data_IF_893833900154
#
_entry.id   IF_893833900154
#
_cell.length_a   1.000
_cell.length_b   1.000
_cell.length_c   1.000
_cell.angle_alpha   90.00
_cell.angle_beta   90.00
_cell.angle_gamma   90.00
#
_symmetry.space_group_name_H-M   'P 1'
#
loop_
_entity.id
_entity.type
_entity.pdbx_description
1 polymer ?
#
# COMPACT_ATOMS: atom_id res chain seq x y z
N UNK A 1 -4.12 9.24 0.30
CA UNK A 1 -2.68 9.47 0.72
C UNK A 1 -2.45 10.94 0.53
N UNK A 2 -2.58 11.91 -0.22
CA UNK A 2 -2.66 13.36 -0.41
C UNK A 2 -2.91 13.62 1.18
N UNK A 3 -4.01 12.95 2.12
CA UNK A 3 -4.74 13.11 3.32
C UNK A 3 -3.49 12.92 4.08
N UNK A 4 -3.24 12.22 4.42
CA UNK A 4 -1.96 11.11 5.25
C UNK A 4 -1.00 12.62 4.93
N UNK A 5 -0.13 12.98 3.73
CA UNK A 5 0.54 14.19 4.22
C UNK A 5 -0.21 15.09 4.50
N UNK A 6 -0.85 15.50 4.84
CA UNK A 6 -1.15 16.71 5.38
C UNK A 6 -1.52 16.25 6.54
N UNK A 7 -1.65 15.39 7.01
CA UNK A 7 -1.83 15.09 8.85
C UNK A 7 -0.65 14.98 9.25
N UNK A 8 0.53 14.54 8.71
CA UNK A 8 2.07 14.66 9.01
C UNK A 8 2.34 15.74 9.14
N UNK A 9 2.20 16.74 7.93
CA UNK A 9 2.86 18.14 7.92
C UNK A 9 2.33 18.76 9.02
N UNK A 10 0.97 19.00 9.37
CA UNK A 10 0.03 19.75 10.53
C UNK A 10 0.56 18.80 11.87
N UNK A 11 0.50 17.86 12.04
CA UNK A 11 1.28 17.52 13.77
C UNK A 11 3.07 18.33 13.91
N UNK A 12 4.00 18.26 12.84
CA UNK A 12 4.94 18.74 12.56
C UNK A 12 4.81 20.32 13.29
N UNK A 13 3.48 20.96 12.53
CA UNK A 13 3.27 22.59 13.17
C UNK A 13 2.82 22.94 14.51
N UNK A 14 2.04 21.54 14.77
CA UNK A 14 1.25 22.08 16.30
C UNK A 14 2.46 21.89 17.09
N UNK A 15 3.39 20.45 16.71
CA UNK A 15 4.27 20.83 18.55
C UNK A 15 5.55 21.96 18.18
N UNK A 16 5.28 22.88 17.11
CA UNK A 16 6.32 24.32 17.08
C UNK A 16 5.49 25.39 17.86
N UNK A 17 4.35 25.16 18.57
CA UNK A 17 3.95 26.49 18.99
C UNK A 17 3.07 26.41 20.52
N UNK A 18 4.15 25.84 20.75
CA UNK A 18 3.95 26.05 22.77
C UNK A 18 5.15 26.61 23.38
N UNK A 19 5.96 27.50 22.80
CA UNK A 19 7.28 27.93 23.21
C UNK A 19 6.99 29.43 22.87
N UNK A 20 5.99 30.44 23.75
CA UNK A 20 6.67 31.60 23.95
C UNK A 20 5.40 32.31 24.69
N UNK A 21 5.85 33.22 25.29
CA UNK A 21 4.71 34.50 25.58
C UNK A 21 5.27 34.77 27.52
N UNK A 22 6.27 34.90 27.78
CA UNK A 22 7.03 35.76 28.93
C UNK A 22 6.74 36.85 28.82
N UNK A 23 5.61 37.76 29.12
CA UNK A 23 6.02 39.08 28.96
C UNK A 23 6.68 39.98 29.83
N UNK A 24 7.96 40.62 29.71
CA UNK A 24 8.47 41.13 30.02
C UNK A 24 7.89 43.18 30.27
N UNK A 25 7.57 42.95 31.58
CA UNK A 25 7.58 44.42 32.15
C UNK A 25 8.31 45.70 32.49
N UNK A 26 8.29 46.57 32.06
CA UNK A 26 9.74 47.80 31.70
C UNK A 26 9.76 48.54 33.65
N UNK A 27 10.33 48.28 34.30
CA UNK A 27 10.71 49.07 35.35
C UNK A 27 11.07 48.55 36.64
N UNK A 28 12.63 48.77 36.49
CA UNK A 28 13.33 49.52 38.16
C UNK A 28 14.56 49.15 37.88
N UNK A 29 15.47 49.42 38.63
CA UNK A 29 16.82 49.45 38.32
C UNK A 29 17.69 48.90 38.97
N UNK A 30 18.97 49.12 38.01
CA UNK A 30 20.60 48.65 38.38
C UNK A 30 20.85 48.54 40.15
N UNK A 31 21.58 47.72 40.33
CA UNK A 31 22.76 47.81 41.73
C UNK A 31 23.95 46.63 41.49
N UNK A 32 24.77 46.74 40.75
CA UNK A 32 26.22 46.31 41.12
C UNK A 32 26.27 46.01 42.35
N UNK A 33 27.37 44.94 42.72
CA UNK A 33 28.38 44.58 43.05
C UNK A 33 29.27 43.46 43.37
N UNK A 34 30.13 43.15 43.33
CA UNK A 34 30.91 42.18 43.03
C UNK A 34 31.58 41.15 43.70
N UNK A 35 31.61 39.83 42.83
CA UNK A 35 32.90 39.00 43.71
C UNK A 35 32.85 38.07 44.37
N UNK A 36 32.99 36.79 44.40
CA UNK A 36 33.52 35.59 45.32
C UNK A 36 33.80 34.45 44.68
N UNK A 37 34.70 33.99 44.38
CA UNK A 37 35.17 32.39 43.75
C UNK A 37 34.32 31.67 44.99
N UNK A 38 34.27 30.25 44.23
CA UNK A 38 34.81 28.92 45.24
C UNK A 38 34.43 28.01 44.10
N UNK A 39 34.97 27.23 43.59
CA UNK A 39 34.61 25.91 42.98
C UNK A 39 33.87 24.99 43.67
N UNK A 40 32.59 24.11 43.33
CA UNK A 40 32.46 22.54 43.66
C UNK A 40 31.83 21.93 42.08
N UNK A 41 32.82 20.69 42.41
CA UNK A 41 31.76 19.99 41.01
C UNK A 41 30.46 19.09 41.67
N UNK A 42 29.58 18.97 40.69
CA UNK A 42 28.69 18.25 40.33
C UNK A 42 27.95 18.41 39.58
N UNK A 43 28.24 16.89 39.43
CA UNK A 43 27.49 16.44 37.60
C UNK A 43 26.01 15.85 37.95
N UNK A 44 25.44 16.92 37.16
CA UNK A 44 23.36 16.05 37.31
C UNK A 44 23.40 15.63 35.38
N UNK A 45 23.17 14.88 35.52
CA UNK A 45 22.95 13.68 34.28
C UNK A 45 21.44 14.54 33.97
N UNK A 46 21.37 15.43 33.05
CA UNK A 46 20.05 16.16 32.36
C UNK A 46 20.05 15.15 30.72
N UNK A 47 19.92 13.72 31.27
CA UNK A 47 19.35 12.79 29.76
C UNK A 47 18.41 12.44 30.04
N UNK A 48 17.37 12.43 30.95
CA UNK A 48 15.98 11.53 30.84
C UNK A 48 14.86 12.42 30.43
N UNK A 49 14.97 13.90 30.19
CA UNK A 49 13.86 14.56 29.48
C UNK A 49 13.26 14.47 28.25
N UNK A 50 14.44 13.54 27.18
CA UNK A 50 14.60 13.50 25.99
C UNK A 50 13.82 12.63 25.57
N UNK A 51 14.11 11.61 26.06
CA UNK A 51 13.22 10.03 25.61
C UNK A 51 11.93 10.12 25.24
N UNK A 52 11.28 10.71 26.98
CA UNK A 52 10.05 10.55 26.98
C UNK A 52 9.35 11.64 26.22
N UNK A 53 9.42 12.61 25.52
CA UNK A 53 9.09 13.38 24.70
C UNK A 53 9.00 12.89 23.22
N UNK A 54 10.01 12.43 22.59
CA UNK A 54 10.44 11.78 21.79
C UNK A 54 9.38 10.24 21.47
N UNK A 55 8.92 9.67 22.45
CA UNK A 55 8.23 8.22 22.24
C UNK A 55 6.55 8.79 22.59
N UNK A 56 6.30 9.97 23.00
CA UNK A 56 4.96 10.41 23.07
C UNK A 56 4.77 10.76 21.31
N UNK A 57 5.71 11.68 20.86
CA UNK A 57 5.26 11.87 19.75
C UNK A 57 5.37 10.55 18.66
N UNK A 58 6.16 9.51 18.77
CA UNK A 58 6.34 8.41 17.85
C UNK A 58 4.66 7.86 18.09
N UNK A 59 4.65 7.66 19.14
CA UNK A 59 2.92 6.96 19.54
C UNK A 59 1.78 7.93 18.99
N UNK A 60 1.74 9.28 19.26
CA UNK A 60 1.05 10.22 18.32
C UNK A 60 0.95 9.69 17.30
N UNK A 61 1.74 10.02 16.67
CA UNK A 61 2.27 9.41 15.00
C UNK A 61 1.26 8.21 14.84
N UNK A 62 1.43 6.93 15.37
CA UNK A 62 1.86 5.87 15.03
C UNK A 62 -0.13 5.56 15.41
N UNK A 63 -0.56 6.65 16.65
CA UNK A 63 -2.27 6.37 16.69
C UNK A 63 -2.82 7.23 15.52
N UNK A 64 -2.04 8.58 15.11
CA UNK A 64 -2.93 9.19 14.09
C UNK A 64 -2.95 7.74 12.67
N UNK A 65 -1.58 7.22 12.33
CA UNK A 65 -1.36 6.26 11.03
C UNK A 65 -2.50 5.46 11.16
N UNK A 66 -2.80 4.83 12.29
CA UNK A 66 -3.78 3.59 13.05
C UNK A 66 -5.30 4.01 12.35
N UNK A 67 -5.35 5.38 12.74
CA UNK A 67 -6.78 6.10 12.80
C UNK A 67 -6.99 6.46 11.13
N UNK A 68 -6.63 6.85 10.46
CA UNK A 68 -6.18 7.30 8.65
C UNK A 68 -6.50 6.01 7.83
N UNK A 69 -5.68 4.62 8.48
CA UNK A 69 -5.73 3.53 7.61
C UNK A 69 -7.18 2.55 7.74
N UNK A 70 -7.45 2.76 9.00
CA UNK A 70 -9.02 2.02 9.05
C UNK A 70 -10.10 2.72 8.85
N UNK A 71 -10.03 4.64 8.71
CA UNK A 71 -11.29 4.29 7.73
C UNK A 71 -11.85 4.36 6.76
N UNK A 72 -11.86 3.15 5.82
CA UNK A 72 -12.25 2.58 4.89
C UNK A 72 -13.09 1.54 5.40
N UNK A 73 -12.17 0.85 6.42
CA UNK A 73 -12.58 -0.56 7.01
C UNK A 73 -13.49 -0.43 7.68
N UNK A 74 -14.05 0.89 8.46
CA UNK A 74 -14.51 1.68 9.92
C UNK A 74 -16.46 2.03 9.15
N UNK A 75 -16.28 1.95 7.45
CA UNK A 75 -17.25 2.39 6.99
C UNK A 75 -17.85 0.77 6.86
N UNK A 76 -17.43 -0.28 7.35
CA UNK A 76 -17.86 -1.97 6.87
C UNK A 76 -18.43 -1.75 8.20
N UNK A 77 -20.48 -2.22 7.65
CA UNK A 77 -21.13 -2.35 8.92
C UNK A 77 -21.73 -4.00 8.78
N UNK A 78 -21.39 -4.55 9.82
CA UNK A 78 -21.54 -6.20 10.18
C UNK A 78 -22.49 -6.79 10.97
N UNK A 79 -23.50 -7.39 10.54
CA UNK A 79 -24.62 -7.98 11.50
C UNK A 79 -24.41 -9.56 11.49
N UNK A 80 -25.47 -10.13 12.47
CA UNK A 80 -25.25 -11.58 12.33
C UNK A 80 -25.79 -12.29 11.46
N UNK A 81 -26.08 -12.33 9.89
CA UNK A 81 -26.33 -12.93 8.66
C UNK A 81 -26.08 -12.31 7.61
N UNK A 82 -25.03 -11.14 7.71
CA UNK A 82 -24.85 -10.02 6.59
C UNK A 82 -23.51 -9.36 6.99
N UNK A 83 -22.88 -8.85 5.54
CA UNK A 83 -21.77 -7.46 5.76
C UNK A 83 -22.22 -6.68 4.85
N UNK A 84 -22.76 -5.00 5.13
CA UNK A 84 -22.74 -4.48 4.02
C UNK A 84 -21.56 -3.35 3.93
N UNK A 85 -21.22 -3.19 2.96
CA UNK A 85 -20.31 -2.06 2.31
C UNK A 85 -20.30 -1.51 1.10
N UNK A 86 -19.21 -0.20 0.98
CA UNK A 86 -19.48 0.28 -0.13
C UNK A 86 -18.38 -0.79 -1.19
N UNK A 87 -18.64 -0.79 -2.57
CA UNK A 87 -17.91 -1.52 -3.48
C UNK A 87 -17.54 -0.48 -4.95
N UNK A 88 -16.78 -0.98 -6.06
CA UNK A 88 -16.26 -0.19 -6.32
C UNK A 88 -17.35 0.19 -7.99
N UNK A 89 -18.55 -0.18 -7.19
CA UNK A 89 -20.01 0.00 -8.10
C UNK A 89 -20.69 1.56 -7.24
N UNK A 90 -20.34 1.13 -6.21
CA UNK A 90 -21.13 2.45 -5.31
C UNK A 90 -20.29 3.95 -5.64
N UNK A 91 -20.01 4.70 -6.66
CA UNK A 91 -19.95 5.63 -6.89
C UNK A 91 -21.14 6.83 -6.73
N UNK A 92 -22.58 6.19 -6.34
CA UNK A 92 -23.72 6.95 -6.32
C UNK A 92 -23.98 6.85 -4.54
N UNK A 93 -23.02 6.06 -3.28
CA UNK A 93 -23.50 6.38 -2.26
C UNK A 93 -24.22 5.18 -1.81
N UNK A 94 -25.08 4.19 -3.07
CA UNK A 94 -25.10 3.03 -2.24
C UNK A 94 -24.33 2.02 -1.85
N UNK A 95 -24.49 0.87 -1.55
CA UNK A 95 -24.37 0.11 -0.27
C UNK A 95 -24.35 -1.15 -1.45
N UNK A 96 -23.42 -2.19 -0.68
CA UNK A 96 -23.28 -3.94 -0.84
C UNK A 96 -24.05 -4.79 -0.02
N UNK A 97 -24.70 -5.28 0.40
CA UNK A 97 -25.13 -6.54 1.52
C UNK A 97 -24.94 -8.18 1.13
N UNK A 98 -24.13 -8.38 1.51
CA UNK A 98 -23.39 -9.63 1.07
C UNK A 98 -23.59 -10.50 2.79
N UNK A 99 -23.97 -12.04 2.19
CA UNK A 99 -24.99 -12.77 3.30
C UNK A 99 -23.44 -13.54 3.56
N UNK A 100 -23.55 -13.60 5.32
CA UNK A 100 -22.60 -14.71 5.67
C UNK A 100 -22.52 -15.99 4.75
N UNK A 101 -20.86 -16.54 5.37
CA UNK A 101 -21.47 -17.95 5.24
C UNK A 101 -21.81 -18.56 3.23
N UNK A 102 -21.23 -17.58 2.37
CA UNK A 102 -21.67 -18.89 1.13
C UNK A 102 -21.29 -19.92 0.75
N UNK A 103 -21.92 -20.40 0.68
CA UNK A 103 -21.08 -22.57 0.40
C UNK A 103 -20.24 -22.40 -0.62
N UNK A 104 -20.67 -21.65 -1.99
CA UNK A 104 -19.76 -21.67 -3.16
C UNK A 104 -19.52 -20.23 -3.83
N UNK A 105 -18.39 -19.89 -3.65
CA UNK A 105 -17.43 -18.46 -4.22
C UNK A 105 -16.84 -18.72 -5.70
N UNK A 106 -16.79 -18.36 -6.10
CA UNK A 106 -15.91 -18.22 -7.51
C UNK A 106 -15.37 -16.76 -7.71
N UNK A 107 -13.95 -16.68 -7.40
CA UNK A 107 -12.91 -15.61 -7.23
C UNK A 107 -12.57 -15.37 -9.00
N UNK A 108 -12.73 -14.09 -9.44
CA UNK A 108 -11.73 -14.16 -10.96
C UNK A 108 -11.12 -13.29 -10.54
N UNK A 109 -10.28 -12.59 -9.74
CA UNK A 109 -8.98 -12.19 -9.63
C UNK A 109 -7.73 -12.66 -8.94
N UNK A 110 -6.74 -13.28 -9.24
CA UNK A 110 -5.87 -14.19 -8.32
C UNK A 110 -5.44 -13.37 -7.01
N UNK A 111 -5.08 -12.54 -7.10
CA UNK A 111 -4.78 -11.54 -5.95
C UNK A 111 -5.99 -11.43 -5.04
N UNK A 112 -7.02 -11.41 -5.28
CA UNK A 112 -8.26 -11.46 -4.24
C UNK A 112 -8.62 -12.90 -3.86
N UNK A 113 -8.23 -13.85 -4.61
CA UNK A 113 -8.45 -15.66 -4.58
C UNK A 113 -7.50 -15.71 -3.43
N UNK A 114 -6.12 -14.90 -3.40
CA UNK A 114 -5.18 -15.25 -2.06
C UNK A 114 -5.75 -14.55 -0.47
N UNK A 115 -6.61 -13.20 -0.87
CA UNK A 115 -6.63 -12.18 0.19
C UNK A 115 -8.15 -13.14 0.68
N UNK A 116 -9.28 -13.54 -0.26
CA UNK A 116 -10.29 -14.34 0.62
C UNK A 116 -9.62 -15.96 0.96
N UNK A 117 -8.16 -16.66 0.92
CA UNK A 117 -7.90 -17.49 1.48
C UNK A 117 -7.88 -16.89 2.75
N UNK A 118 -6.67 -16.14 2.99
CA UNK A 118 -6.34 -15.35 4.05
C UNK A 118 -7.37 -14.77 4.63
N UNK A 119 -8.78 -14.62 4.43
CA UNK A 119 -9.83 -14.04 5.15
C UNK A 119 -10.75 -15.31 5.59
N UNK A 120 -10.34 -16.80 5.56
CA UNK A 120 -10.69 -17.78 6.23
C UNK A 120 -11.35 -18.53 5.22
N UNK A 121 -11.68 -18.02 4.11
CA UNK A 121 -12.33 -18.27 2.79
C UNK A 121 -12.02 -19.76 1.92
N UNK A 122 -12.64 -19.92 1.06
CA UNK A 122 -11.95 -20.74 0.00
C UNK A 122 -13.49 -20.81 -0.85
N UNK A 123 -12.51 -21.42 -2.13
CA UNK A 123 -13.59 -20.89 -3.91
C UNK A 123 -14.17 -22.39 -4.29
N UNK A 124 -14.62 -22.25 -5.11
CA UNK A 124 -15.38 -23.63 -6.37
C UNK A 124 -14.55 -23.77 -7.76
N UNK A 125 -14.66 -22.27 -7.85
CA UNK A 125 -13.63 -21.50 -9.25
C UNK A 125 -12.88 -19.87 -9.14
N UNK A 126 -11.63 -20.24 -9.73
CA UNK A 126 -10.55 -19.80 -9.62
C UNK A 126 -9.69 -19.12 -11.40
N UNK A 127 -8.99 -18.13 -10.98
CA UNK A 127 -8.10 -17.80 -12.24
C UNK A 127 -7.03 -18.76 -11.95
N UNK A 128 -6.73 -19.33 -13.29
CA UNK A 128 -5.56 -20.65 -13.22
C UNK A 128 -4.81 -19.75 -14.19
N UNK A 129 -3.49 -20.82 -14.64
CA UNK A 129 -2.40 -20.35 -15.48
C UNK A 129 -0.94 -20.11 -14.51
N UNK A 130 0.33 -20.03 -15.14
CA UNK A 130 1.38 -20.01 -14.04
C UNK A 130 1.99 -18.76 -13.22
N UNK A 131 1.47 -17.54 -13.39
CA UNK A 131 1.07 -16.58 -12.68
C UNK A 131 0.40 -16.40 -11.57
N UNK A 132 -1.06 -16.88 -11.90
CA UNK A 132 -2.07 -17.20 -10.33
C UNK A 132 -1.42 -18.69 -9.95
N UNK A 133 -0.72 -19.70 -10.56
CA UNK A 133 -0.82 -20.68 -9.94
C UNK A 133 0.96 -20.39 -8.59
N UNK A 134 1.89 -19.56 -9.32
CA UNK A 134 3.01 -18.84 -8.60
C UNK A 134 2.14 -18.56 -7.74
N UNK A 135 0.84 -17.66 -7.72
CA UNK A 135 0.74 -16.73 -6.67
C UNK A 135 -0.02 -17.41 -5.31
N UNK A 136 -0.79 -18.62 -5.69
CA UNK A 136 -1.24 -19.64 -4.79
C UNK A 136 -0.63 -19.68 -3.83
N UNK A 137 0.58 -20.66 -5.02
CA UNK A 137 1.84 -21.49 -4.29
C UNK A 137 2.39 -20.28 -2.66
N UNK A 138 2.67 -19.20 -3.11
CA UNK A 138 3.32 -18.43 -2.25
C UNK A 138 2.18 -18.21 -1.23
N UNK A 139 1.17 -17.64 -1.75
CA UNK A 139 0.12 -17.22 -0.53
C UNK A 139 -0.97 -17.54 0.15
N UNK A 140 -0.87 -19.26 -0.47
CA UNK A 140 -1.64 -20.24 0.37
C UNK A 140 -1.16 -21.25 0.51
N UNK A 141 0.04 -21.35 0.19
CA UNK A 141 1.08 -22.86 0.38
C UNK A 141 0.92 -23.75 -0.80
N UNK A 142 0.26 -23.78 -1.64
CA UNK A 142 -0.59 -24.78 -2.65
C UNK A 142 -0.78 -23.98 -4.04
N UNK A 143 -0.73 -25.13 -4.83
CA UNK A 143 -1.72 -24.78 -6.48
C UNK A 143 -3.21 -25.10 -5.94
N UNK A 144 -4.31 -24.42 -5.86
CA UNK A 144 -5.42 -24.53 -5.56
C UNK A 144 -6.13 -25.07 -7.10
N UNK A 145 -5.64 -24.59 -8.05
CA UNK A 145 -6.13 -25.06 -9.12
C UNK A 145 -6.08 -26.37 -9.69
N UNK A 146 -5.26 -27.48 -9.02
CA UNK A 146 -5.46 -29.16 -8.94
C UNK A 146 -6.53 -29.17 -7.69
N UNK A 147 -7.03 -28.94 -6.84
CA UNK A 147 -7.98 -28.84 -5.34
C UNK A 147 -8.82 -29.88 -6.06
N UNK A 148 -9.30 -31.10 -5.62
CA UNK A 148 -10.94 -31.84 -6.04
C UNK A 148 -11.88 -31.21 -5.93
N UNK A 149 -12.85 -31.02 -7.26
CA UNK A 149 -13.97 -29.66 -7.42
C UNK A 149 -13.56 -28.81 -7.54
N UNK A 150 -12.54 -28.01 -7.81
CA UNK A 150 -11.91 -26.81 -8.95
C UNK A 150 -11.80 -26.95 -9.92
N UNK A 151 -12.84 -25.82 -10.10
CA UNK A 151 -13.17 -24.85 -11.63
C UNK A 151 -12.17 -23.92 -12.26
N UNK A 152 -11.17 -24.23 -12.89
CA UNK A 152 -10.80 -23.02 -13.53
C UNK A 152 -11.43 -22.60 -14.66
N UNK A 153 -11.82 -21.13 -14.39
CA UNK A 153 -13.06 -20.18 -15.12
C UNK A 153 -12.08 -19.66 -16.17
N UNK A 154 -10.70 -19.05 -16.14
CA UNK A 154 -9.77 -18.58 -17.52
C UNK A 154 -8.30 -18.97 -16.87
N UNK A 155 -7.71 -18.77 -17.33
CA UNK A 155 -6.31 -19.00 -17.61
C UNK A 155 -5.15 -17.61 -17.29
N UNK A 156 -6.17 -16.12 -17.45
CA UNK A 156 -5.65 -15.09 -16.88
C UNK A 156 -6.45 -14.30 -16.06
N UNK A 157 -6.42 -13.36 -15.67
CA UNK A 157 -7.09 -12.36 -14.74
C UNK A 157 -7.52 -11.26 -15.33
N UNK A 158 -6.94 -11.35 -16.71
CA UNK A 158 -7.67 -10.29 -17.57
C UNK A 158 -8.76 -9.94 -17.81
N UNK A 159 -9.97 -10.99 -17.90
CA UNK A 159 -11.53 -10.91 -17.93
C UNK A 159 -11.45 -11.02 -19.37
N UNK A 160 -10.18 -10.88 -19.90
CA UNK A 160 -10.73 -11.09 -21.85
C UNK A 160 -11.23 -12.85 -22.57
N UNK A 161 -11.30 -13.55 -21.95
CA UNK A 161 -11.59 -14.70 -21.84
C UNK A 161 -12.23 -15.90 -20.48
N UNK A 162 -13.23 -14.65 -19.55
CA UNK A 162 -13.93 -15.64 -18.81
C UNK A 162 -14.68 -16.03 -19.19
N UNK A 163 -15.03 -17.83 -18.63
CA UNK A 163 -15.84 -18.53 -19.21
C UNK A 163 -17.45 -18.37 -17.99
N UNK A 164 -18.14 -17.29 -18.66
CA UNK A 164 -19.51 -17.11 -17.71
C UNK A 164 -20.07 -18.13 -18.00
N UNK A 165 -20.45 -19.03 -19.12
CA UNK A 165 -21.31 -19.91 -18.54
C UNK A 165 -20.88 -20.65 -17.88
N UNK A 166 -19.43 -21.39 -17.57
CA UNK A 166 -18.95 -22.25 -16.94
C UNK A 166 -19.03 -21.25 -15.31
N UNK A 167 -19.55 -20.21 -14.96
CA UNK A 167 -19.27 -19.52 -13.84
C UNK A 167 -20.48 -19.34 -13.20
N UNK A 168 -21.22 -19.13 -14.46
CA UNK A 168 -22.57 -19.09 -14.21
C UNK A 168 -23.40 -20.93 -13.48
N UNK A 169 -23.38 -21.53 -14.60
CA UNK A 169 -23.35 -23.31 -14.27
C UNK A 169 -22.58 -23.69 -12.65
N UNK A 170 -21.57 -23.19 -12.34
CA UNK A 170 -21.35 -23.29 -11.20
C UNK A 170 -22.54 -23.00 -10.08
N UNK A 171 -23.41 -22.45 -10.75
CA UNK A 171 -24.04 -21.50 -9.22
C UNK A 171 -23.89 -21.14 -8.00
N UNK A 172 -22.74 -20.21 -8.17
CA UNK A 172 -22.35 -19.33 -6.85
C UNK A 172 -22.80 -19.01 -6.36
N UNK A 173 -22.55 -18.90 -4.66
CA UNK A 173 -23.39 -18.17 -4.21
C UNK A 173 -22.93 -16.76 -4.06
N UNK A 174 -21.63 -16.05 -4.71
CA UNK A 174 -21.04 -15.10 -4.22
C UNK A 174 -19.66 -14.91 -5.60
N UNK A 175 -19.84 -14.19 -6.11
CA UNK A 175 -18.51 -13.77 -7.27
C UNK A 175 -18.10 -12.58 -6.61
N UNK A 176 -16.43 -12.82 -6.22
CA UNK A 176 -15.60 -11.88 -6.30
C UNK A 176 -14.71 -11.39 -7.61
N UNK A 177 -14.80 -10.35 -7.91
CA UNK A 177 -13.82 -9.48 -8.99
C UNK A 177 -13.60 -7.98 -8.95
N UNK A 178 -12.25 -7.87 -9.95
CA UNK A 178 -12.01 -6.19 -9.75
C UNK A 178 -13.11 -5.72 -11.29
N UNK A 179 -13.45 -4.20 -10.93
CA UNK A 179 -13.84 -3.37 -11.82
C UNK A 179 -13.00 -2.91 -12.75
N UNK A 180 -11.52 -2.90 -12.34
CA UNK A 180 -10.53 -2.43 -13.58
C UNK A 180 -10.14 -3.88 -14.48
N UNK A 181 -10.70 -5.32 -14.26
CA UNK A 181 -10.62 -6.02 -15.17
C UNK A 181 -11.84 -5.88 -16.43
N UNK A 182 -11.16 -6.02 -17.91
CA UNK A 182 -12.28 -6.04 -18.85
C UNK A 182 -13.41 -6.70 -18.75
N UNK A 183 -12.70 -8.04 -18.53
CA UNK A 183 -15.02 -8.56 -18.21
C UNK A 183 -15.49 -8.55 -17.19
N UNK A 184 -15.25 -7.40 -16.18
CA UNK A 184 -16.38 -7.27 -15.13
C UNK A 184 -17.51 -6.98 -16.22
N UNK A 185 -17.85 -6.44 -16.94
CA UNK A 185 -19.01 -6.16 -18.11
C UNK A 185 -19.93 -7.52 -17.96
N UNK A 186 -18.56 -8.46 -18.60
CA UNK A 186 -19.38 -9.59 -18.94
C UNK A 186 -20.23 -10.44 -18.40
N UNK A 187 -19.37 -10.13 -16.98
CA UNK A 187 -20.17 -11.09 -15.67
C UNK A 187 -21.36 -10.81 -15.09
N UNK A 188 -21.20 -8.77 -14.81
CA UNK A 188 -22.29 -7.85 -14.11
C UNK A 188 -23.62 -8.65 -14.86
N UNK A 189 -24.38 -8.93 -15.53
CA UNK A 189 -25.48 -8.91 -16.45
C UNK A 189 -25.70 -10.55 -16.02
N UNK A 190 -25.21 -11.63 -16.66
CA UNK A 190 -25.45 -12.49 -15.91
C UNK A 190 -25.23 -13.01 -14.72
N UNK A 191 -24.60 -12.93 -13.96
CA UNK A 191 -24.74 -12.78 -12.86
C UNK A 191 -26.18 -12.28 -11.64
N UNK A 192 -26.14 -11.12 -12.20
CA UNK A 192 -27.61 -10.21 -12.06
C UNK A 192 -28.87 -11.05 -12.61
N UNK A 193 -28.76 -11.22 -13.77
CA UNK A 193 -29.73 -12.60 -14.35
C UNK A 193 -30.19 -13.68 -13.54
N UNK A 194 -29.17 -14.62 -13.34
CA UNK A 194 -28.82 -15.37 -12.37
C UNK A 194 -29.36 -14.99 -10.80
N UNK A 195 -29.27 -13.90 -10.11
CA UNK A 195 -29.34 -13.81 -8.84
C UNK A 195 -28.17 -14.41 -7.73
N UNK A 196 -27.15 -13.63 -8.91
CA UNK A 196 -25.81 -14.19 -8.05
C UNK A 196 -25.16 -12.88 -7.90
N UNK A 197 -24.99 -12.48 -6.21
CA UNK A 197 -24.15 -11.33 -5.68
C UNK A 197 -22.93 -11.06 -6.37
N UNK A 198 -22.30 -10.21 -6.91
CA UNK A 198 -21.06 -9.94 -6.77
C UNK A 198 -20.47 -8.92 -6.56
N UNK A 199 -19.32 -8.97 -5.77
CA UNK A 199 -18.53 -7.95 -4.91
C UNK A 199 -17.79 -7.42 -6.55
N UNK A 200 -17.54 -6.06 -6.57
CA UNK A 200 -16.54 -5.43 -7.49
C UNK A 200 -15.83 -4.38 -6.34
N UNK A 201 -14.33 -5.22 -6.54
CA UNK A 201 -13.16 -5.03 -5.64
C UNK A 201 -12.41 -4.16 -5.85
N UNK A 202 -11.98 -2.48 -5.62
CA UNK A 202 -10.90 -1.95 -6.07
C UNK A 202 -10.35 -1.79 -4.75
N UNK A 203 -9.12 -1.52 -5.06
CA UNK A 203 -7.85 -2.26 -3.83
C UNK A 203 -6.26 -1.48 -4.37
N UNK A 204 -6.46 -0.60 -4.20
CA UNK A 204 -5.32 0.36 -4.64
C UNK A 204 -4.03 0.39 -3.61
N UNK A 205 -4.43 0.64 -2.46
CA UNK A 205 -3.38 0.99 -1.01
C UNK A 205 -4.06 -0.18 0.20
N UNK A 206 -3.22 0.20 1.12
CA UNK A 206 -3.27 -0.59 2.34
C UNK A 206 -4.30 -0.12 3.28
N UNK A 207 -5.20 0.66 3.06
CA UNK A 207 -6.48 1.57 3.33
C UNK A 207 -7.45 -0.15 3.09
N UNK A 208 -7.43 -0.07 1.85
CA UNK A 208 -8.00 -1.09 0.49
C UNK A 208 -8.44 -2.35 1.12
N UNK A 209 -6.71 -2.84 1.74
CA UNK A 209 -6.96 -3.98 1.94
C UNK A 209 -7.77 -4.64 3.30
N UNK A 210 -7.13 -3.72 4.34
CA UNK A 210 -8.19 -3.42 5.82
C UNK A 210 -9.41 -3.34 5.67
N UNK A 211 -9.91 -2.65 4.81
CA UNK A 211 -11.53 -2.73 4.43
C UNK A 211 -12.01 -4.21 3.63
N UNK A 212 -11.46 -4.96 3.00
CA UNK A 212 -11.55 -5.70 1.81
C UNK A 212 -11.32 -6.88 2.92
N UNK A 213 -10.09 -7.29 4.08
CA UNK A 213 -9.28 -7.98 4.85
C UNK A 213 -11.04 -8.28 5.71
N UNK A 214 -11.78 -6.89 6.27
CA UNK A 214 -12.47 -7.12 6.95
C UNK A 214 -13.93 -7.32 6.48
N UNK A 215 -14.37 -7.14 5.23
CA UNK A 215 -15.45 -7.49 4.95
C UNK A 215 -15.57 -9.07 4.42
N UNK A 216 -14.08 -9.67 3.81
CA UNK A 216 -14.15 -10.78 3.72
C UNK A 216 -13.69 -11.72 5.25
N UNK A 217 -13.03 -11.43 5.87
CA UNK A 217 -13.05 -12.59 7.30
C UNK A 217 -14.44 -12.50 8.06
N UNK A 218 -15.33 -11.64 7.84
CA UNK A 218 -16.65 -11.22 8.06
C UNK A 218 -18.06 -12.34 7.45
N UNK A 219 -17.79 -12.28 5.94
CA UNK A 219 -18.81 -12.88 5.09
C UNK A 219 -17.78 -14.60 4.79
N UNK A 220 -16.93 -14.97 5.25
CA UNK A 220 -16.13 -16.36 5.13
C UNK A 220 -16.61 -17.00 6.49
N UNK A 221 -17.16 -15.96 7.65
CA UNK A 221 -17.39 -16.48 9.36
C UNK A 221 -16.11 -16.82 9.75
N UNK A 222 -15.16 -16.19 9.40
CA UNK A 222 -13.88 -16.29 10.67
C UNK A 222 -13.50 -14.58 10.81
N UNK A 223 -14.29 -13.98 11.58
CA UNK A 223 -14.68 -12.86 12.48
C UNK A 223 -12.83 -12.39 13.35
N UNK A 224 -12.55 -13.29 14.10
CA UNK A 224 -11.15 -13.47 14.14
C UNK A 224 -9.68 -13.33 13.82
N UNK A 225 -9.93 -13.55 12.47
CA UNK A 225 -8.93 -13.43 11.69
C UNK A 225 -8.68 -11.93 11.40
N UNK A 226 -9.76 -10.60 11.88
CA UNK A 226 -9.55 -9.38 11.50
C UNK A 226 -8.37 -9.00 12.85
N UNK A 227 -8.57 -9.09 13.82
CA UNK A 227 -7.59 -9.39 14.85
C UNK A 227 -6.16 -9.59 14.70
N UNK A 228 -6.18 -10.99 14.54
CA UNK A 228 -4.82 -11.60 14.02
C UNK A 228 -4.28 -11.59 13.13
N UNK A 229 -4.48 -10.94 12.09
CA UNK A 229 -4.17 -10.75 10.84
C UNK A 229 -3.59 -9.26 10.14
N UNK A 230 -5.57 -8.42 10.41
CA UNK A 230 -5.05 -7.22 9.67
C UNK A 230 -4.96 -6.40 10.52
N UNK A 231 -5.09 -6.54 12.37
CA UNK A 231 -4.89 -5.61 12.80
C UNK A 231 -3.08 -5.50 13.55
N UNK A 232 -2.57 -6.92 13.22
CA UNK A 232 -1.16 -7.38 13.71
C UNK A 232 -0.54 -6.68 12.27
N UNK A 233 -0.78 -6.72 10.94
CA UNK A 233 -0.22 -6.24 9.56
C UNK A 233 -0.79 -4.69 10.08
N UNK A 234 -1.48 -3.83 10.14
CA UNK A 234 -1.86 -2.64 10.49
C UNK A 234 -0.51 -2.17 11.40
N UNK A 235 -0.20 -2.85 12.47
CA UNK A 235 0.39 -2.63 13.53
C UNK A 235 2.09 -2.59 13.04
N UNK A 236 2.47 -3.51 12.03
CA UNK A 236 3.55 -4.04 11.67
C UNK A 236 4.22 -2.54 10.50
N UNK A 237 3.04 -2.35 9.65
CA UNK A 237 2.62 -1.04 8.97
C UNK A 237 2.90 0.29 9.44
N UNK A 238 2.35 0.37 10.22
CA UNK A 238 2.59 1.38 11.08
C UNK A 238 3.98 1.48 11.87
N UNK A 239 4.41 0.69 12.64
CA UNK A 239 5.95 0.75 13.35
C UNK A 239 6.77 1.28 11.78
N UNK A 240 6.76 0.29 10.52
CA UNK A 240 7.93 0.64 9.86
C UNK A 240 7.75 2.22 9.08
N UNK A 241 6.56 2.73 9.30
CA UNK A 241 6.43 4.57 8.85
C UNK A 241 6.63 5.51 10.12
N UNK A 242 6.47 4.74 11.43
CA UNK A 242 6.67 5.77 12.36
C UNK A 242 8.37 5.75 12.40
N UNK A 243 9.08 4.62 11.76
CA UNK A 243 10.86 5.03 12.21
C UNK A 243 11.15 5.50 10.57
N UNK A 244 10.53 6.45 9.72
CA UNK A 244 10.58 6.98 8.48
C UNK A 244 11.41 8.30 9.02
N UNK A 245 12.86 8.73 8.68
CA UNK A 245 13.23 10.24 8.87
C UNK A 245 12.35 10.88 8.85
N UNK A 246 12.64 12.54 9.01
CA UNK A 246 11.78 13.48 9.16
C UNK A 246 12.44 14.29 7.79
N UNK A 247 13.72 14.09 8.16
CA UNK A 247 14.61 14.92 7.09
C UNK A 247 15.81 13.50 5.77
N UNK A 248 16.15 14.20 4.68
CA UNK A 248 16.56 13.52 3.83
C UNK A 248 15.65 13.34 3.22
N UNK A 249 14.65 13.89 2.77
CA UNK A 249 13.50 12.90 2.12
C UNK A 249 13.86 12.34 0.29
N UNK A 250 14.28 11.57 -0.41
CA UNK A 250 14.69 11.56 -1.67
C UNK A 250 13.93 12.19 -2.49
N UNK A 251 14.21 12.28 -3.36
CA UNK A 251 13.27 12.46 -4.89
C UNK A 251 13.68 11.11 -5.50
N UNK A 252 11.93 10.42 -6.14
CA UNK A 252 11.87 9.17 -6.45
C UNK A 252 11.61 9.33 -8.09
N UNK A 253 11.99 8.93 -8.73
CA UNK A 253 11.18 8.17 -9.68
C UNK A 253 11.09 6.81 -9.72
N UNK A 254 9.74 6.69 -9.98
CA UNK A 254 8.62 5.51 -10.22
C UNK A 254 8.03 4.88 -11.19
N UNK A 255 9.17 4.01 -11.85
CA UNK A 255 8.42 3.04 -12.88
C UNK A 255 7.71 2.08 -12.91
N UNK A 256 7.07 2.02 -13.84
CA UNK A 256 6.68 0.46 -14.13
C UNK A 256 6.78 -0.13 -15.07
N UNK A 257 7.24 -1.00 -15.63
CA UNK A 257 8.04 -2.05 -16.52
C UNK A 257 6.48 -3.06 -17.04
N UNK A 258 5.73 -2.71 -17.66
CA UNK A 258 4.86 -4.12 -18.17
C UNK A 258 5.81 -5.13 -19.24
N UNK A 259 4.62 -5.85 -19.71
CA UNK A 259 5.23 -6.83 -20.47
C UNK A 259 5.61 -6.31 -22.64
N UNK A 260 5.10 -4.91 -22.65
CA UNK A 260 5.54 -3.89 -23.66
C UNK A 260 6.02 -2.52 -23.76
N UNK A 261 5.93 -1.87 -22.61
CA UNK A 261 6.80 -0.45 -21.99
C UNK A 261 6.59 -0.66 -21.04
N UNK A 262 7.77 0.46 -20.76
CA UNK A 262 7.67 1.46 -19.84
C UNK A 262 6.75 2.78 -19.54
N UNK A 263 6.09 2.79 -18.45
CA UNK A 263 5.44 3.94 -17.81
C UNK A 263 6.32 4.57 -16.42
N UNK A 264 5.28 6.03 -16.24
CA UNK A 264 5.93 6.42 -15.03
C UNK A 264 4.41 6.33 -14.31
N UNK A 265 4.84 6.29 -12.95
CA UNK A 265 3.61 5.62 -11.79
C UNK A 265 3.45 6.69 -11.04
N UNK A 266 2.62 7.35 -11.00
CA UNK A 266 1.62 8.36 -10.11
C UNK A 266 1.70 8.23 -8.72
N UNK A 267 1.46 9.08 -7.89
CA UNK A 267 0.96 8.74 -6.48
C UNK A 267 -0.05 7.68 -6.11
N UNK A 268 -1.06 8.07 -6.94
CA UNK A 268 -2.00 6.85 -7.12
C UNK A 268 -2.30 5.32 -7.25
N UNK A 269 -0.59 5.06 -7.60
CA UNK A 269 -0.27 3.69 -7.80
C UNK A 269 0.13 2.98 -6.01
N UNK A 270 -0.05 1.88 -5.96
CA UNK A 270 0.19 1.48 -5.39
C UNK A 270 1.86 1.77 -4.70
N UNK A 271 2.44 1.49 -5.52
CA UNK A 271 3.76 1.30 -5.05
C UNK A 271 4.60 3.43 -5.00
N UNK A 272 3.49 3.98 -5.99
CA UNK A 272 3.83 5.92 -5.80
C UNK A 272 3.21 6.30 -4.05
N UNK A 273 2.22 5.45 -3.89
CA UNK A 273 1.70 6.15 -2.69
C UNK A 273 2.62 5.43 -1.98
N UNK A 274 3.13 4.33 -1.50
CA UNK A 274 4.32 3.54 -0.59
C UNK A 274 4.83 4.89 -1.02
N UNK A 275 5.80 5.30 -2.04
CA UNK A 275 7.02 6.37 -1.68
C UNK A 275 5.77 7.50 -0.90
N UNK A 276 5.36 8.04 -0.99
CA UNK A 276 4.78 9.36 -0.64
C UNK A 276 4.22 8.90 1.17
N UNK A 277 4.22 7.98 1.39
CA UNK A 277 3.75 7.49 2.27
C UNK A 277 5.02 7.70 3.15
N UNK A 278 6.20 7.01 2.72
CA UNK A 278 7.10 7.23 3.27
C UNK A 278 7.73 8.43 3.38
N UNK A 279 7.12 9.57 3.36
CA UNK A 279 7.66 11.33 2.68
C UNK A 279 8.77 11.52 1.91
N UNK A 280 9.20 10.46 0.96
CA UNK A 280 9.81 10.21 -0.09
C UNK A 280 8.66 11.12 -1.24
N UNK A 281 9.82 12.05 -2.29
CA UNK A 281 9.00 12.95 -3.00
C UNK A 281 9.19 12.47 -5.01
N UNK A 282 8.22 11.71 -5.13
CA UNK A 282 7.91 10.87 -6.84
C UNK A 282 7.70 11.82 -7.34
N UNK A 283 8.69 12.09 -8.47
CA UNK A 283 8.57 13.22 -9.41
C UNK A 283 7.91 13.44 -10.33
N UNK A 284 7.01 12.18 -10.54
CA UNK A 284 6.23 12.26 -11.62
C UNK A 284 4.88 12.93 -10.97
N UNK A 285 4.68 13.30 -9.99
CA UNK A 285 3.82 13.78 -9.34
C UNK A 285 3.54 15.50 -9.58
N UNK A 286 4.62 15.91 -10.05
CA UNK A 286 5.09 17.43 -10.70
C UNK A 286 4.63 17.06 -11.90
N UNK A 287 4.40 16.13 -13.12
CA UNK A 287 3.81 16.30 -14.40
C UNK A 287 2.75 16.26 -14.56
N UNK A 288 2.24 17.15 -15.67
CA UNK A 288 0.86 17.17 -15.83
C UNK A 288 0.55 15.96 -16.38
N UNK A 289 -0.81 15.98 -15.28
CA UNK A 289 -1.85 14.82 -15.14
C UNK A 289 -3.71 15.31 -15.22
N UNK A 290 -3.55 16.00 -16.27
CA UNK A 290 -4.97 16.94 -16.24
C UNK A 290 -6.52 15.86 -15.49
N UNK A 291 -6.28 14.18 -16.36
CA UNK A 291 -7.16 13.18 -16.70
C UNK A 291 -7.13 12.31 -14.92
N UNK A 292 -5.78 12.86 -14.16
CA UNK A 292 -5.74 12.08 -12.84
C UNK A 292 -5.34 10.17 -12.89
N UNK A 293 -4.67 10.15 -14.32
CA UNK A 293 -4.19 8.96 -14.70
C UNK A 293 -3.09 8.36 -13.68
N UNK A 294 -3.48 6.97 -13.32
CA UNK A 294 -2.55 6.23 -12.66
C UNK A 294 -0.98 6.31 -13.05
N UNK A 295 -0.80 6.38 -14.01
CA UNK A 295 0.39 6.21 -14.97
C UNK A 295 0.45 7.02 -16.56
N UNK A 296 1.75 7.48 -16.34
CA UNK A 296 2.11 8.50 -17.35
C UNK A 296 3.24 7.91 -18.63
N UNK A 297 3.38 8.73 -19.71
CA UNK A 297 4.02 8.00 -20.35
C UNK A 297 5.55 8.86 -19.99
N UNK A 298 6.57 8.41 -20.15
CA UNK A 298 7.83 8.62 -19.45
C UNK A 298 8.42 9.94 -20.56
N UNK A 299 9.09 11.15 -20.42
CA UNK A 299 9.55 12.00 -21.33
C UNK A 299 10.77 12.19 -20.34
N UNK A 300 11.83 11.32 -20.92
CA UNK A 300 13.44 11.36 -20.47
C UNK A 300 13.80 12.91 -20.01
N UNK A 301 13.67 13.95 -20.68
CA UNK A 301 14.19 15.16 -20.57
C UNK A 301 13.84 15.79 -19.42
N UNK A 302 12.33 15.56 -19.49
CA UNK A 302 11.59 15.84 -17.72
C UNK A 302 12.02 15.17 -16.85
N UNK A 303 12.49 13.99 -16.50
CA UNK A 303 13.42 12.83 -15.87
C UNK A 303 14.19 13.79 -15.62
N UNK A 304 15.29 13.68 -16.35
CA UNK A 304 17.18 14.46 -16.02
C UNK A 304 16.50 15.75 -15.76
N UNK A 305 15.58 16.57 -15.81
CA UNK A 305 15.27 18.00 -15.24
C UNK A 305 15.61 17.96 -14.33
N UNK A 306 14.09 16.94 -13.53
CA UNK A 306 14.44 16.53 -12.66
C UNK A 306 15.69 15.58 -11.55
N UNK A 307 16.60 14.99 -12.14
CA UNK A 307 17.90 14.41 -11.34
C UNK A 307 17.08 13.92 -10.44
N UNK A 308 16.74 12.67 -10.29
CA UNK A 308 16.09 11.42 -9.38
C UNK A 308 17.28 11.04 -8.53
N UNK A 309 17.08 11.39 -7.06
CA UNK A 309 18.07 9.88 -6.26
C UNK A 309 18.34 8.79 -6.43
N UNK A 310 17.13 8.52 -6.55
CA UNK A 310 16.34 6.90 -6.74
C UNK A 310 15.76 6.75 -7.70
N UNK A 311 16.09 5.70 -8.94
CA UNK A 311 14.89 4.75 -9.51
C UNK A 311 14.54 3.57 -8.73
N UNK A 312 13.09 3.56 -8.97
CA UNK A 312 12.76 2.20 -8.45
C UNK A 312 11.48 1.77 -9.64
N UNK A 313 11.95 0.75 -9.95
CA UNK A 313 11.05 -0.04 -11.18
C UNK A 313 10.29 -0.90 -10.88
N UNK A 314 8.97 -1.12 -10.57
CA UNK A 314 7.81 -2.14 -10.18
C UNK A 314 7.75 -2.57 -11.40
N UNK A 315 7.96 -4.55 -11.34
CA UNK A 315 8.26 -5.68 -12.49
C UNK A 315 6.79 -6.28 -12.46
N UNK A 316 6.52 -6.38 -14.03
CA UNK A 316 5.10 -6.59 -13.98
C UNK A 316 5.54 -8.54 -14.66
N UNK A 317 6.53 -8.49 -15.06
CA UNK A 317 6.82 -9.68 -15.36
C UNK A 317 8.19 -10.68 -14.81
N UNK A 318 8.48 -10.13 -13.73
CA UNK A 318 9.60 -10.59 -12.73
C UNK A 318 10.80 -9.27 -13.24
N UNK A 319 11.83 -9.57 -12.24
CA UNK A 319 12.87 -8.02 -12.01
C UNK A 319 13.80 -8.58 -13.32
N UNK A 320 14.30 -9.72 -13.22
CA UNK A 320 15.31 -10.15 -14.76
C UNK A 320 14.47 -9.20 -16.11
N UNK A 321 13.39 -9.63 -15.95
CA UNK A 321 12.32 -8.81 -17.72
C UNK A 321 12.47 -7.36 -17.68
N UNK A 322 12.13 -7.00 -16.54
CA UNK A 322 11.91 -5.97 -16.23
C UNK A 322 13.74 -5.11 -16.81
N UNK A 323 14.93 -5.61 -16.04
CA UNK A 323 16.01 -5.20 -16.13
C UNK A 323 16.38 -4.97 -17.16
N UNK A 324 16.26 -6.05 -18.48
CA UNK A 324 17.05 -6.54 -19.63
C UNK A 324 15.22 -5.15 -20.40
N UNK A 325 14.20 -5.00 -19.81
CA UNK A 325 13.47 -4.18 -21.06
C UNK A 325 14.08 -2.57 -20.28
N UNK A 326 14.60 -2.07 -19.41
CA UNK A 326 14.86 -0.92 -19.45
C UNK A 326 16.31 -1.29 -19.70
N UNK A 327 17.24 -1.57 -19.93
CA UNK A 327 18.22 -1.57 -20.23
C UNK A 327 18.19 -1.61 -22.46
N UNK A 328 17.25 -2.57 -22.61
CA UNK A 328 16.99 -2.04 -24.31
C UNK A 328 16.72 -1.39 -24.62
N UNK A 329 15.40 -0.19 -23.90
CA UNK A 329 14.36 1.05 -23.65
C UNK A 329 16.07 2.39 -23.90
N UNK A 330 16.10 2.32 -22.83
CA UNK A 330 17.24 3.60 -22.20
C UNK A 330 18.52 3.34 -22.14
N UNK A 331 18.99 2.05 -22.05
CA UNK A 331 20.69 1.60 -21.34
C UNK A 331 21.78 2.15 -22.65
N UNK A 332 21.41 2.23 -23.65
CA UNK A 332 22.38 3.23 -24.83
C UNK A 332 22.22 4.62 -24.95
N UNK A 333 21.05 5.20 -23.99
CA UNK A 333 20.27 6.57 -24.33
C UNK A 333 21.99 7.69 -23.27
N UNK A 334 22.15 8.64 -23.58
CA UNK A 334 23.33 9.55 -23.21
C UNK A 334 22.23 10.13 -21.92
N UNK A 335 20.76 10.34 -22.21
CA UNK A 335 20.25 11.00 -21.29
C UNK A 335 20.03 10.16 -19.68
N UNK A 336 19.48 9.06 -20.36
CA UNK A 336 19.60 7.85 -19.33
C UNK A 336 20.55 8.14 -18.57
N UNK A 337 21.97 7.55 -19.45
CA UNK A 337 23.50 6.98 -18.64
C UNK A 337 23.66 8.36 -17.34
N UNK A 338 23.49 9.91 -17.72
CA UNK A 338 23.33 11.14 -17.35
C UNK A 338 22.60 11.45 -15.98
N UNK A 339 21.65 11.02 -15.97
CA UNK A 339 21.37 10.69 -14.37
C UNK A 339 21.57 9.80 -12.94
N UNK A 340 21.71 11.10 -12.49
CA UNK A 340 22.36 10.48 -11.00
C UNK A 340 22.05 9.51 -10.44
N UNK A 341 20.95 8.51 -10.90
CA UNK A 341 20.46 7.85 -9.75
C UNK A 341 21.39 6.64 -10.66
N UNK A 342 21.18 6.74 -12.06
CA UNK A 342 21.95 5.55 -13.08
C UNK A 342 23.51 5.35 -12.66
N UNK A 343 24.09 6.84 -12.66
CA UNK A 343 25.55 6.53 -12.47
C UNK A 343 26.35 6.56 -10.88
N UNK A 344 24.97 6.42 -10.10
CA UNK A 344 25.38 5.97 -8.75
C UNK A 344 24.38 4.80 -8.41
N UNK A 345 24.08 3.79 -9.24
CA UNK A 345 23.82 2.39 -9.30
C UNK A 345 22.59 2.58 -8.49
N UNK A 346 21.71 3.50 -8.08
CA UNK A 346 20.63 3.69 -7.21
C UNK A 346 19.27 3.53 -8.44
N UNK A 347 19.50 2.53 -8.97
CA UNK A 347 18.08 2.10 -10.23
C UNK A 347 17.64 0.73 -9.47
N UNK A 348 16.91 0.26 -8.88
CA UNK A 348 15.61 -0.99 -8.19
C UNK A 348 14.95 -1.35 -8.58
N UNK A 349 14.92 -2.75 -8.68
CA UNK A 349 14.45 -3.32 -9.29
C UNK A 349 12.94 -4.07 -8.30
N UNK A 350 11.85 -4.12 -8.30
CA UNK A 350 10.82 -4.10 -7.10
C UNK A 350 10.10 -5.66 -7.39
N UNK A 351 10.47 -6.48 -6.45
CA UNK A 351 9.73 -7.79 -6.55
C UNK A 351 8.31 -7.92 -6.63
N UNK A 352 8.00 -8.53 -7.61
CA UNK A 352 6.69 -8.36 -8.35
C UNK A 352 6.19 -9.14 -7.08
N UNK A 353 5.81 -9.94 -6.00
CA UNK A 353 4.84 -10.75 -5.53
C UNK A 353 4.38 -9.40 -4.90
N UNK A 354 5.52 -8.68 -3.90
CA UNK A 354 5.01 -7.74 -3.08
C UNK A 354 4.71 -6.10 -3.46
N UNK A 355 5.06 -5.89 -5.11
CA UNK A 355 4.98 -4.51 -5.09
C UNK A 355 4.03 -4.71 -6.50
N UNK A 356 4.17 -5.78 -7.40
CA UNK A 356 2.99 -5.74 -8.50
C UNK A 356 1.64 -6.38 -8.47
N UNK A 357 1.54 -7.52 -7.27
CA UNK A 357 0.52 -8.66 -7.18
C UNK A 357 -0.10 -7.50 -5.83
N UNK A 358 -1.20 -7.75 -5.08
CA UNK A 358 -1.46 -6.91 -4.03
C UNK A 358 -0.62 -8.08 -2.67
N UNK A 359 0.22 -7.42 -1.64
CA UNK A 359 0.91 -8.18 -0.66
C UNK A 359 0.45 -8.42 0.64
N UNK A 360 -1.30 -7.89 0.24
CA UNK A 360 -2.08 -8.30 1.54
C UNK A 360 -1.12 -8.24 3.18
N UNK A 361 -1.06 -9.44 4.19
CA UNK A 361 -0.79 -9.06 5.07
C UNK A 361 0.83 -8.65 5.37
N UNK A 362 1.19 -9.33 4.18
CA UNK A 362 2.94 -8.78 3.80
C UNK A 362 2.96 -7.12 3.75
N UNK A 363 2.40 -6.55 3.98
CA UNK A 363 2.39 -5.09 3.47
C UNK A 363 3.70 -4.41 4.21
N UNK A 364 3.57 -4.77 5.61
CA UNK A 364 4.67 -4.64 6.38
C UNK A 364 6.30 -4.18 5.79
N UNK A 365 6.49 -6.14 5.02
CA UNK A 365 7.53 -6.48 4.77
C UNK A 365 7.92 -5.53 3.43
N UNK A 366 6.53 -5.49 2.32
CA UNK A 366 6.91 -4.38 1.07
C UNK A 366 7.00 -2.98 1.44
N UNK A 367 6.97 -2.21 2.59
CA UNK A 367 6.90 -1.29 3.11
C UNK A 367 8.31 -0.75 3.65
N UNK A 368 8.73 -2.46 4.15
CA UNK A 368 10.41 -1.98 5.01
C UNK A 368 11.28 -2.16 3.57
N UNK A 369 11.01 -2.96 2.89
CA UNK A 369 11.95 -3.05 1.88
C UNK A 369 11.96 -1.86 0.62
N UNK A 370 10.97 -1.27 0.46
CA UNK A 370 10.90 0.43 -0.43
C UNK A 370 11.71 0.87 1.40
N UNK A 371 11.68 1.64 2.21
CA UNK A 371 12.15 1.72 3.32
C UNK A 371 13.79 2.18 3.02
N UNK A 372 14.31 0.86 3.02
CA UNK A 372 15.78 0.63 3.36
C UNK A 372 16.22 1.04 2.13
N UNK A 373 15.59 0.66 0.77
CA UNK A 373 15.91 1.32 -0.15
C UNK A 373 15.78 3.08 -0.42
N UNK A 374 15.25 3.69 0.28
CA UNK A 374 14.54 5.38 0.30
C UNK A 374 15.46 5.97 1.03
N UNK A 375 15.77 5.04 2.52
CA UNK A 375 16.82 5.63 3.39
C UNK A 375 17.56 4.41 4.23
N UNK A 376 19.10 4.34 2.96
CA UNK A 376 19.91 3.01 3.63
C UNK A 376 20.43 3.45 4.76
N UNK A 377 20.61 4.29 5.46
CA UNK A 377 21.38 4.69 6.72
C UNK A 377 20.72 4.81 7.35
N UNK A 378 19.21 4.61 7.72
CA UNK A 378 18.10 4.58 9.03
C UNK A 378 18.23 2.84 9.39
N UNK A 379 18.20 2.64 10.75
CA UNK A 379 17.32 1.03 11.00
C UNK A 379 16.19 1.03 11.06
N UNK A 380 15.51 0.03 10.78
CA UNK A 380 14.31 -0.45 10.65
C UNK A 380 13.68 -1.53 11.67
N UNK A 381 13.10 -1.35 12.67
CA UNK A 381 12.77 -2.68 13.39
C UNK A 381 12.15 -3.90 13.02
N UNK A 382 11.19 -3.88 12.09
CA UNK A 382 10.34 -4.59 11.62
C UNK A 382 11.52 -6.24 11.32
N UNK A 383 10.53 -7.26 11.93
CA UNK A 383 11.75 -8.76 11.15
C UNK A 383 9.92 -9.36 10.47
N UNK A 384 10.22 -10.25 9.94
CA UNK A 384 9.45 -10.82 8.97
C UNK A 384 9.09 -11.86 9.85
N UNK A 385 8.50 -12.76 10.33
CA UNK A 385 8.11 -14.12 10.98
C UNK A 385 8.92 -14.62 10.40
N UNK A 386 9.61 -15.66 10.50
CA UNK A 386 9.86 -16.88 10.05
C UNK A 386 8.57 -17.62 9.90
#
# INVERSE_FOLDING_TARGET
MKKIFALLLCLCLMAGALTACAVKDPDSPDTTVAAGTTAAAGGDDDTTATSGEDDSKTEALKAALKAEFLKAADEVTVSDDAVTFKDATSADGSTVTIKKNPGKVVNLYASFTTLWYEAGGSVVGCIGGSSSQNLYNEYIGRDITADAGMTVVATTSSGKKWDTEKIVALQPDLIICSTAMSGYSTIENPAKAANIPVIAVKYDDFSDYLKWFKVFCNISGHPELWDSVAMKALDDVVNVLAEIPDEGAPRVFSMFANASKLDANTSSTVVGGMVTAMKAKNIVDDWQNPEGAERLTINLETVFAADPDIIIVQCHAGTDAAKAQVEETYGSNPVWQSLSAVRNGKVFYLEKTLFHNKPNSRFAEAYQKLAEILYPDAAFSFKKAN
#
